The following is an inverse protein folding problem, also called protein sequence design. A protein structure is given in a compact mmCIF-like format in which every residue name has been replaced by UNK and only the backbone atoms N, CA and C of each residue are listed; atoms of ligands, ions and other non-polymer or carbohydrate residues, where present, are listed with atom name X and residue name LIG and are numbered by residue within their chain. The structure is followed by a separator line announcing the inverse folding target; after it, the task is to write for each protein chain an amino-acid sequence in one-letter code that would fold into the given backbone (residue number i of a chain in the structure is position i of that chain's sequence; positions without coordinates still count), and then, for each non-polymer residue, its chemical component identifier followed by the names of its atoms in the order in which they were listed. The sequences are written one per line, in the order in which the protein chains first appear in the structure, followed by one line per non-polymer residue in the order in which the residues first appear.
data_IF_541700715119
#
_entry.id   IF_541700715119
#
_cell.length_a   1.000
_cell.length_b   1.000
_cell.length_c   1.000
_cell.angle_alpha   90.00
_cell.angle_beta   90.00
_cell.angle_gamma   90.00
#
_symmetry.space_group_name_H-M   'P 1'
#
loop_
_entity.id
_entity.type
_entity.pdbx_description
1 polymer ?
#
# COMPACT_ATOMS: atom_id res chain seq x y z
N UNK A 1 18.31 4.74 43.16
CA UNK A 1 19.00 5.09 42.22
C UNK A 1 18.72 6.26 41.49
N UNK A 2 20.73 7.11 41.29
CA UNK A 2 20.59 8.18 41.02
C UNK A 2 20.61 8.25 39.52
N UNK A 3 19.16 7.98 38.93
CA UNK A 3 19.57 8.85 37.49
C UNK A 3 19.24 9.61 37.15
N UNK A 4 20.30 10.57 36.60
CA UNK A 4 20.09 11.72 35.77
C UNK A 4 19.30 11.58 34.69
N UNK A 5 18.76 11.13 34.14
CA UNK A 5 17.86 11.28 32.98
C UNK A 5 17.02 10.21 32.78
N UNK A 6 16.07 9.79 32.10
CA UNK A 6 14.92 8.70 32.00
C UNK A 6 14.93 8.84 30.69
N UNK A 7 15.04 7.93 29.70
CA UNK A 7 15.03 7.30 28.38
C UNK A 7 13.49 6.22 28.12
N UNK A 8 12.81 6.70 27.26
CA UNK A 8 11.65 5.79 26.86
C UNK A 8 12.03 5.64 25.50
N UNK A 9 12.45 4.26 24.93
CA UNK A 9 12.45 3.36 23.06
C UNK A 9 11.41 2.58 23.55
N UNK A 10 10.56 2.88 22.26
CA UNK A 10 9.95 2.50 21.24
C UNK A 10 10.09 2.03 19.63
N UNK A 11 9.99 1.59 19.32
CA UNK A 11 10.12 0.87 17.66
C UNK A 11 8.80 1.16 17.38
N UNK A 12 7.50 1.51 17.70
CA UNK A 12 6.36 1.66 16.68
C UNK A 12 5.45 2.91 17.26
N UNK A 13 5.90 3.32 18.26
CA UNK A 13 5.18 4.57 18.94
C UNK A 13 6.20 5.00 18.91
N UNK A 14 5.93 6.75 18.85
CA UNK A 14 6.58 8.00 19.79
C UNK A 14 6.79 8.00 21.11
N UNK A 15 7.72 8.23 21.20
CA UNK A 15 8.35 8.09 22.88
C UNK A 15 8.68 10.07 23.31
N UNK A 16 9.00 9.71 23.86
CA UNK A 16 9.65 11.14 24.84
C UNK A 16 10.98 10.97 24.73
N UNK A 17 11.16 11.86 24.39
CA UNK A 17 13.32 12.85 24.06
C UNK A 17 13.40 12.26 25.38
N UNK A 18 15.02 12.26 25.39
CA UNK A 18 16.02 11.90 26.95
C UNK A 18 15.41 13.71 27.72
N UNK A 19 14.45 12.53 28.99
CA UNK A 19 13.64 13.59 30.00
C UNK A 19 14.88 13.65 31.40
N UNK A 20 14.99 14.67 31.68
CA UNK A 20 15.58 14.69 33.27
C UNK A 20 14.61 13.99 34.47
N UNK A 21 15.52 13.23 35.31
CA UNK A 21 15.16 12.22 36.34
C UNK A 21 14.13 12.87 37.40
N UNK A 22 12.76 13.45 37.20
CA UNK A 22 12.51 13.76 38.28
C UNK A 22 10.77 13.08 39.12
N UNK A 23 10.20 12.95 39.70
CA UNK A 23 9.13 12.31 40.24
C UNK A 23 8.11 12.26 39.37
N UNK A 24 7.68 13.60 38.37
CA UNK A 24 6.93 14.20 37.49
C UNK A 24 7.46 13.37 36.26
N UNK A 25 8.58 13.25 35.55
CA UNK A 25 8.67 12.99 34.99
C UNK A 25 8.17 11.27 35.27
N UNK A 26 9.22 10.65 36.05
CA UNK A 26 8.96 9.59 36.24
C UNK A 26 7.73 8.83 36.24
N UNK A 27 6.64 9.82 36.10
CA UNK A 27 4.98 9.24 36.51
C UNK A 27 4.63 9.60 34.90
N UNK A 28 4.84 10.51 33.94
CA UNK A 28 4.62 10.65 32.85
C UNK A 28 5.14 9.31 31.73
N UNK A 29 6.48 8.94 32.42
CA UNK A 29 6.72 7.74 31.87
C UNK A 29 6.76 6.31 31.82
N UNK A 30 5.68 6.44 33.60
CA UNK A 30 5.85 5.08 34.04
C UNK A 30 4.39 4.38 32.75
N UNK A 31 3.88 4.60 32.15
CA UNK A 31 3.07 3.96 31.20
C UNK A 31 4.01 3.80 29.51
N UNK A 32 3.96 2.17 28.97
CA UNK A 32 4.81 2.11 27.92
C UNK A 32 3.84 3.51 26.82
N UNK A 33 4.99 2.97 26.03
CA UNK A 33 4.44 4.07 24.88
C UNK A 33 3.05 3.22 24.08
N UNK A 34 2.95 1.82 24.07
CA UNK A 34 2.06 1.11 23.38
C UNK A 34 0.69 1.71 24.41
N UNK A 35 0.34 1.52 25.67
CA UNK A 35 -0.36 1.96 26.61
C UNK A 35 -0.67 3.72 26.17
N UNK A 36 -0.16 4.47 26.05
CA UNK A 36 -0.29 6.20 26.20
C UNK A 36 -1.03 6.52 24.95
N UNK A 37 -0.46 5.50 23.72
CA UNK A 37 -1.23 5.45 22.17
C UNK A 37 -2.09 4.65 22.39
N UNK A 38 -2.33 4.06 23.27
CA UNK A 38 -3.97 2.59 23.08
C UNK A 38 -5.20 3.89 23.22
N UNK A 39 -5.62 4.43 21.93
CA UNK A 39 -6.72 5.11 21.75
C UNK A 39 -7.80 3.99 22.20
N UNK A 40 -9.00 4.49 23.06
CA UNK A 40 -9.86 4.50 23.86
C UNK A 40 -11.29 4.22 23.04
N UNK A 41 -11.39 5.08 21.96
CA UNK A 41 -12.74 4.88 21.15
C UNK A 41 -12.26 6.16 19.55
N UNK A 42 -13.17 5.47 18.78
CA UNK A 42 -13.10 6.34 17.55
C UNK A 42 -12.15 5.47 16.09
N UNK A 43 -11.78 6.74 15.13
CA UNK A 43 -11.24 6.13 13.83
C UNK A 43 -9.30 6.12 14.40
N UNK A 44 -9.48 6.06 15.40
CA UNK A 44 -7.86 6.24 15.96
C UNK A 44 -7.96 4.94 16.52
N UNK A 45 -8.76 4.19 16.60
CA UNK A 45 -8.86 2.67 17.14
C UNK A 45 -8.73 1.54 16.19
N UNK A 46 -9.47 2.18 15.11
CA UNK A 46 -9.30 1.56 13.94
C UNK A 46 -8.22 1.36 13.37
N UNK A 47 -7.66 2.51 13.08
CA UNK A 47 -5.71 2.82 12.99
C UNK A 47 -4.77 2.00 13.41
N UNK A 48 -5.48 2.28 15.15
CA UNK A 48 -4.20 1.28 15.96
C UNK A 48 -4.78 -0.14 15.94
N UNK A 49 -5.35 -0.99 15.72
CA UNK A 49 -6.06 -2.01 15.10
C UNK A 49 -5.45 -2.72 13.74
N UNK A 50 -5.56 -1.67 13.32
CA UNK A 50 -4.73 -2.37 11.90
C UNK A 50 -3.17 -1.99 11.76
N UNK A 51 -2.82 -1.28 12.71
CA UNK A 51 -1.27 -1.18 12.87
C UNK A 51 -0.37 -2.21 13.48
N UNK A 52 -1.38 -2.20 14.38
CA UNK A 52 -0.75 -3.08 15.60
C UNK A 52 -0.96 -4.41 15.57
N UNK A 53 -2.31 -4.71 15.02
CA UNK A 53 -2.93 -6.21 15.26
C UNK A 53 -2.80 -6.85 13.53
N UNK A 54 -3.85 -6.27 12.83
CA UNK A 54 -4.09 -6.98 11.38
C UNK A 54 -2.77 -6.82 10.36
N UNK A 55 -1.95 -5.80 10.03
CA UNK A 55 -0.79 -5.19 9.17
C UNK A 55 0.61 -6.61 9.91
N UNK A 56 0.92 -6.46 10.89
CA UNK A 56 1.76 -7.79 11.26
C UNK A 56 1.69 -9.08 11.52
N UNK A 57 -0.06 -9.14 11.39
CA UNK A 57 -0.10 -10.35 11.87
C UNK A 57 -0.20 -10.78 10.19
N UNK A 58 -0.70 -10.23 9.53
CA UNK A 58 -1.00 -10.56 7.89
C UNK A 58 0.35 -10.47 7.49
N UNK A 59 1.56 -9.74 7.13
CA UNK A 59 2.82 -9.80 6.96
C UNK A 59 3.41 -11.19 7.47
N UNK A 60 3.46 -11.47 8.76
CA UNK A 60 4.01 -12.67 9.48
C UNK A 60 3.11 -13.91 9.06
N UNK A 61 1.79 -14.13 8.70
CA UNK A 61 1.33 -15.58 8.41
C UNK A 61 0.82 -15.49 7.00
N UNK A 62 0.15 -14.65 6.46
CA UNK A 62 -0.38 -14.84 5.00
C UNK A 62 0.22 -14.08 4.08
N UNK A 63 1.45 -12.56 4.04
CA UNK A 63 2.44 -12.34 3.05
C UNK A 63 2.98 -13.19 2.74
N UNK A 64 3.98 -14.27 3.53
CA UNK A 64 4.96 -15.07 3.76
C UNK A 64 4.56 -15.88 2.54
N UNK A 65 3.36 -16.47 2.75
CA UNK A 65 2.69 -17.67 1.72
C UNK A 65 2.75 -17.02 -0.13
N UNK A 66 1.64 -16.25 0.20
CA UNK A 66 1.47 -15.08 -1.13
C UNK A 66 2.69 -15.03 -1.99
N UNK A 67 3.77 -14.64 -1.08
CA UNK A 67 5.46 -13.81 -1.88
C UNK A 67 5.82 -15.38 -2.51
N UNK A 68 6.02 -16.07 -2.07
CA UNK A 68 6.44 -17.52 -2.26
C UNK A 68 5.29 -17.81 -3.25
N UNK A 69 4.53 -17.85 -3.40
CA UNK A 69 3.56 -18.52 -5.00
C UNK A 69 3.51 -17.37 -5.77
N UNK A 70 3.60 -15.98 -5.69
CA UNK A 70 3.96 -15.06 -6.62
C UNK A 70 5.53 -15.07 -7.30
N UNK A 71 6.60 -14.98 -6.37
CA UNK A 71 7.95 -15.50 -6.15
C UNK A 71 7.91 -17.05 -7.52
N UNK A 72 7.48 -17.59 -7.01
CA UNK A 72 7.22 -19.04 -7.94
C UNK A 72 6.22 -18.76 -9.44
N UNK A 73 5.74 -18.01 -9.74
CA UNK A 73 4.83 -17.81 -10.56
C UNK A 73 5.89 -16.73 -11.67
N UNK A 74 6.37 -15.46 -11.17
CA UNK A 74 7.06 -14.89 -11.73
C UNK A 74 8.37 -14.86 -12.40
N UNK A 75 8.54 -16.30 -11.52
CA UNK A 75 9.82 -16.78 -11.90
C UNK A 75 10.13 -17.89 -13.10
N UNK A 76 8.62 -18.54 -13.72
CA UNK A 76 8.21 -19.69 -14.14
C UNK A 76 8.62 -21.01 -13.63
N UNK A 77 8.67 -21.08 -12.14
CA UNK A 77 8.67 -22.44 -11.46
C UNK A 77 7.57 -23.05 -11.05
N UNK A 78 6.88 -23.52 -12.36
CA UNK A 78 5.64 -24.16 -12.76
C UNK A 78 5.81 -25.44 -11.82
N UNK A 79 6.43 -26.45 -11.90
CA UNK A 79 6.36 -27.42 -10.85
C UNK A 79 6.45 -27.17 -9.47
N UNK A 80 6.77 -26.20 -8.83
CA UNK A 80 6.76 -25.92 -7.33
C UNK A 80 5.36 -25.24 -7.30
N UNK A 81 4.94 -24.31 -8.39
CA UNK A 81 3.63 -23.59 -7.86
C UNK A 81 2.92 -24.21 -7.41
N UNK A 82 2.45 -25.20 -8.63
CA UNK A 82 1.25 -25.97 -8.40
C UNK A 82 1.34 -26.74 -7.23
N UNK A 83 2.42 -27.22 -6.48
CA UNK A 83 2.32 -27.85 -5.28
C UNK A 83 2.02 -26.52 -4.06
N UNK A 84 2.35 -25.54 -4.54
CA UNK A 84 2.12 -24.73 -3.36
C UNK A 84 0.55 -24.15 -3.52
N UNK A 85 -0.10 -23.79 -4.47
CA UNK A 85 -1.82 -23.65 -5.05
C UNK A 85 -2.23 -24.46 -4.23
N UNK A 86 -2.20 -25.90 -4.24
CA UNK A 86 -2.74 -27.12 -4.18
C UNK A 86 -2.40 -27.32 -2.51
N UNK A 87 -1.96 -26.63 -1.72
CA UNK A 87 -1.97 -26.24 0.25
C UNK A 87 -2.35 -25.57 0.10
N UNK A 88 -3.81 -24.55 -0.93
CA UNK A 88 -4.48 -23.70 -0.30
C UNK A 88 -5.71 -24.25 -0.91
N UNK A 89 -5.83 -24.79 -1.98
CA UNK A 89 -7.40 -25.62 -2.17
C UNK A 89 -7.60 -26.52 -1.42
N UNK A 90 -9.47 -26.43 -0.90
CA UNK A 90 -10.23 -27.21 -0.14
C UNK A 90 -10.53 -28.42 -0.58
N UNK A 91 -10.34 -28.22 -2.28
CA UNK A 91 -11.43 -29.18 -3.14
C UNK A 91 -10.31 -30.25 -3.89
N UNK A 92 -10.50 -31.46 -4.32
CA UNK A 92 -10.03 -32.71 -4.74
C UNK A 92 -8.85 -32.14 -5.67
N UNK A 93 -7.84 -32.62 -5.99
CA UNK A 93 -6.92 -32.57 -6.95
C UNK A 93 -7.87 -32.89 -8.40
N UNK A 94 -7.51 -31.58 -9.55
CA UNK A 94 -8.14 -32.09 -10.61
C UNK A 94 -6.45 -31.15 -10.67
N UNK A 95 -6.14 -31.60 -12.79
CA UNK A 95 -5.02 -31.20 -13.07
C UNK A 95 -4.99 -29.64 -13.67
N UNK A 96 -4.93 -28.34 -13.10
CA UNK A 96 -5.02 -27.37 -13.62
C UNK A 96 -4.44 -26.63 -15.15
N UNK A 97 -5.61 -26.39 -15.59
CA UNK A 97 -4.91 -25.88 -16.87
C UNK A 97 -3.69 -24.53 -16.87
N UNK A 98 -3.06 -24.19 -17.97
CA UNK A 98 -2.37 -23.01 -17.54
C UNK A 98 -3.29 -22.03 -17.15
N UNK A 99 -4.49 -22.07 -17.68
CA UNK A 99 -5.15 -20.29 -17.14
C UNK A 99 -5.92 -20.36 -15.97
N UNK A 100 -5.95 -21.47 -15.81
CA UNK A 100 -6.64 -21.73 -14.13
C UNK A 100 -5.30 -21.56 -13.11
N UNK A 101 -4.21 -21.81 -13.93
CA UNK A 101 -2.88 -21.39 -12.93
C UNK A 101 -3.13 -20.14 -12.79
N UNK A 102 -3.31 -19.19 -14.10
CA UNK A 102 -3.24 -17.72 -13.92
C UNK A 102 -3.90 -16.96 -12.94
N UNK A 103 -5.45 -17.53 -13.40
CA UNK A 103 -6.07 -17.24 -12.71
C UNK A 103 -6.04 -17.50 -10.93
N UNK A 104 -5.83 -18.73 -11.03
CA UNK A 104 -5.87 -18.50 -9.36
C UNK A 104 -4.76 -17.75 -8.64
N UNK A 105 -3.60 -17.53 -9.11
CA UNK A 105 -2.59 -16.95 -8.68
C UNK A 105 -3.03 -14.97 -8.53
N UNK A 106 -3.26 -14.90 -10.13
CA UNK A 106 -3.62 -13.91 -9.75
C UNK A 106 -5.11 -13.18 -8.45
N UNK A 107 -6.39 -14.50 -8.31
CA UNK A 107 -7.03 -14.04 -7.13
C UNK A 107 -6.52 -13.99 -5.99
N UNK A 108 -5.11 -14.99 -5.69
CA UNK A 108 -4.90 -14.80 -4.83
C UNK A 108 -4.27 -13.22 -4.09
N UNK A 109 -3.64 -12.98 -5.26
CA UNK A 109 -2.80 -11.64 -5.23
C UNK A 109 -3.83 -10.55 -5.20
N UNK A 110 -5.15 -10.72 -5.89
CA UNK A 110 -5.74 -9.72 -5.68
C UNK A 110 -6.55 -9.79 -4.26
N UNK A 111 -7.32 -10.93 -3.67
CA UNK A 111 -7.93 -11.02 -2.40
C UNK A 111 -7.47 -10.07 -1.49
N UNK A 112 -6.01 -10.53 -1.53
CA UNK A 112 -4.95 -9.52 0.01
C UNK A 112 -5.13 -8.37 -0.56
N UNK A 113 -4.61 -7.89 -1.42
CA UNK A 113 -4.86 -6.48 -1.49
C UNK A 113 -6.16 -5.96 -1.53
N UNK A 114 -7.45 -6.85 -2.06
CA UNK A 114 -8.69 -6.25 -1.30
C UNK A 114 -9.17 -6.29 0.00
N UNK A 115 -8.32 -7.59 1.01
CA UNK A 115 -8.63 -7.62 2.32
C UNK A 115 -7.44 -6.43 2.87
N UNK A 116 -6.55 -5.93 2.51
CA UNK A 116 -5.87 -5.18 2.88
C UNK A 116 -6.70 -3.65 2.50
N UNK A 117 -6.94 -2.95 1.12
CA UNK A 117 -7.72 -2.09 1.28
C UNK A 117 -9.23 -1.57 2.03
N UNK A 118 -9.77 -2.64 1.68
CA UNK A 118 -10.74 -2.44 2.98
C UNK A 118 -10.60 -2.48 4.27
N UNK A 119 -9.57 -2.49 4.68
CA UNK A 119 -9.13 -2.43 6.19
C UNK A 119 -8.28 -1.13 6.29
N UNK A 120 -7.68 -0.45 5.12
CA UNK A 120 -7.49 0.62 5.18
C UNK A 120 -7.96 1.79 5.76
N UNK A 121 -6.68 2.07 7.36
CA UNK A 121 -7.29 3.53 8.10
C UNK A 121 -7.05 4.71 6.96
N UNK A 122 -6.31 4.86 5.81
CA UNK A 122 -6.50 6.28 5.46
C UNK A 122 -7.01 6.32 4.08
N UNK A 123 -8.08 5.28 3.68
CA UNK A 123 -8.48 5.21 2.74
C UNK A 123 -10.37 5.01 2.66
N UNK A 124 -10.99 6.27 2.06
CA UNK A 124 -12.44 6.07 2.03
C UNK A 124 -13.11 5.39 1.14
N UNK A 125 -12.31 5.09 -0.01
CA UNK A 125 -12.90 4.19 -1.26
C UNK A 125 -12.21 2.85 -1.13
N UNK A 126 -13.27 1.82 -0.74
CA UNK A 126 -12.50 0.64 -0.88
C UNK A 126 -12.49 -0.08 -2.69
N UNK A 127 -11.50 -1.05 -2.32
CA UNK A 127 -11.74 -2.02 -4.03
C UNK A 127 -12.91 -2.25 -4.38
N UNK A 128 -13.14 -2.80 -3.32
CA UNK A 128 -15.30 -2.88 -3.86
C UNK A 128 -15.88 -1.63 -4.18
N UNK A 129 -16.16 -0.99 -3.48
CA UNK A 129 -16.17 0.54 -4.74
C UNK A 129 -15.82 0.81 -5.76
N UNK A 130 -14.84 0.88 -6.27
CA UNK A 130 -14.49 0.45 -7.55
C UNK A 130 -14.57 -0.13 -8.15
N UNK A 131 -15.01 -1.38 -7.73
CA UNK A 131 -15.29 -2.88 -9.07
C UNK A 131 -16.81 -2.59 -9.24
N UNK A 132 -17.60 -2.02 -8.27
CA UNK A 132 -18.69 -1.54 -8.13
C UNK A 132 -19.24 -0.63 -9.43
N UNK A 133 -18.06 0.53 -9.02
CA UNK A 133 -17.91 1.78 -9.96
C UNK A 133 -18.05 1.39 -11.58
N UNK A 134 -17.03 0.48 -11.80
CA UNK A 134 -16.79 -0.17 -12.76
C UNK A 134 -17.47 -1.04 -13.50
N UNK A 135 -18.55 -1.85 -12.48
CA UNK A 135 -19.48 -2.80 -13.19
C UNK A 135 -20.52 -1.86 -13.92
N UNK A 136 -20.99 -0.35 -13.20
CA UNK A 136 -21.84 0.70 -13.75
C UNK A 136 -21.65 1.13 -15.18
N UNK A 137 -20.13 1.33 -15.15
CA UNK A 137 -19.59 2.10 -16.62
C UNK A 137 -19.39 0.46 -17.26
N UNK A 138 -19.13 -0.39 -17.16
CA UNK A 138 -19.68 -1.44 -18.19
C UNK A 138 -20.51 -1.68 -18.79
N UNK A 139 -21.67 -1.16 -17.65
CA UNK A 139 -23.30 -1.26 -18.59
C UNK A 139 -23.19 -0.22 -19.28
N UNK A 140 -22.85 1.23 -19.08
CA UNK A 140 -23.27 2.49 -19.58
C UNK A 140 -22.42 2.99 -20.56
N UNK A 141 -21.43 3.07 -20.36
CA UNK A 141 -20.17 3.46 -21.44
C UNK A 141 -18.97 2.06 -21.78
N UNK A 142 -19.91 0.81 -22.36
CA UNK A 142 -19.16 -0.13 -23.04
C UNK A 142 -17.74 0.22 -23.62
N UNK A 143 -17.97 1.07 -24.75
CA UNK A 143 -16.56 1.44 -26.10
C UNK A 143 -16.06 1.83 -25.04
N UNK A 144 -15.58 2.81 -24.24
CA UNK A 144 -14.84 3.73 -23.02
C UNK A 144 -14.53 2.69 -22.22
N UNK A 145 -14.78 1.27 -21.53
CA UNK A 145 -14.35 0.56 -20.74
C UNK A 145 -13.78 -0.88 -21.66
N UNK A 146 -14.19 -1.17 -23.01
CA UNK A 146 -13.27 -2.13 -23.98
C UNK A 146 -11.54 -1.07 -24.44
N UNK A 147 -12.74 0.01 -24.69
CA UNK A 147 -10.82 0.66 -24.76
C UNK A 147 -10.02 1.01 -24.49
N UNK A 148 -10.40 0.89 -22.70
CA UNK A 148 -9.51 0.39 -21.95
C UNK A 148 -8.70 -0.57 -21.38
N UNK A 149 -9.21 -1.85 -21.81
CA UNK A 149 -9.03 -3.27 -22.08
C UNK A 149 -8.23 -3.28 -22.99
N UNK A 150 -8.16 -2.79 -24.22
CA UNK A 150 -7.49 -2.89 -25.60
C UNK A 150 -5.97 -2.30 -24.89
N UNK A 151 -5.73 -1.23 -24.19
CA UNK A 151 -4.54 -0.32 -24.49
C UNK A 151 -3.62 -1.33 -23.65
N UNK A 152 -3.91 -2.45 -22.98
CA UNK A 152 -2.70 -3.17 -21.86
C UNK A 152 -2.69 -4.13 -22.57
N UNK A 153 -1.66 -5.00 -23.37
CA UNK A 153 -1.66 -6.65 -23.42
C UNK A 153 -1.29 -7.16 -22.07
N UNK A 154 -1.24 -8.60 -21.97
CA UNK A 154 -1.59 -9.09 -21.07
C UNK A 154 0.16 -9.08 -19.94
N UNK A 155 1.03 -9.19 -21.16
CA UNK A 155 2.48 -8.78 -20.76
C UNK A 155 2.38 -7.71 -20.21
N UNK A 156 1.78 -6.56 -20.50
CA UNK A 156 1.89 -5.15 -20.13
C UNK A 156 1.44 -5.47 -18.19
N UNK A 157 0.03 -5.70 -18.20
CA UNK A 157 -0.30 -6.28 -17.31
C UNK A 157 0.04 -7.09 -16.23
N UNK A 158 1.20 -8.09 -16.64
CA UNK A 158 1.68 -8.68 -15.58
C UNK A 158 2.86 -8.40 -15.47
N UNK A 159 3.86 -7.51 -16.25
CA UNK A 159 4.81 -6.64 -15.82
C UNK A 159 4.60 -5.67 -14.65
N UNK A 160 3.35 -5.06 -15.19
CA UNK A 160 2.76 -4.19 -13.40
C UNK A 160 2.60 -4.49 -12.41
N UNK A 161 1.82 -6.06 -12.24
CA UNK A 161 1.49 -6.76 -11.63
C UNK A 161 2.82 -7.36 -10.47
N UNK A 162 3.82 -7.71 -11.22
CA UNK A 162 5.22 -7.87 -10.98
C UNK A 162 5.81 -6.67 -10.22
N UNK A 163 5.71 -5.51 -10.45
CA UNK A 163 6.29 -4.08 -10.21
C UNK A 163 5.79 -4.08 -9.04
N UNK A 164 4.73 -4.09 -8.71
CA UNK A 164 3.51 -3.33 -7.60
C UNK A 164 3.91 -4.19 -6.83
N UNK A 165 4.00 -5.30 -6.71
CA UNK A 165 4.20 -7.03 -5.54
C UNK A 165 5.56 -6.88 -5.31
N UNK A 166 6.12 -6.57 -5.92
CA UNK A 166 8.09 -6.18 -5.68
C UNK A 166 8.21 -5.01 -4.47
N UNK A 167 7.43 -3.86 -5.34
CA UNK A 167 7.35 -2.54 -3.95
C UNK A 167 6.56 -3.15 -2.93
N UNK A 168 5.56 -3.64 -2.89
CA UNK A 168 4.77 -4.17 -1.48
C UNK A 168 5.50 -5.06 -0.97
N UNK A 169 6.58 -5.87 -1.41
CA UNK A 169 7.68 -6.59 -0.55
C UNK A 169 8.18 -5.98 -0.39
N UNK A 170 8.52 -4.92 -0.45
CA UNK A 170 9.75 -3.72 -0.35
C UNK A 170 8.92 -3.42 1.31
N UNK A 171 8.12 -2.76 0.40
CA UNK A 171 6.97 -2.48 2.21
C UNK A 171 7.02 -3.01 3.37
N UNK A 172 6.69 -4.06 2.81
CA UNK A 172 6.44 -5.40 4.14
C UNK A 172 7.87 -5.88 5.08
N UNK A 173 8.90 -5.58 4.12
CA UNK A 173 10.23 -5.64 4.60
C UNK A 173 10.60 -4.45 5.59
N UNK A 174 9.94 -3.39 5.46
CA UNK A 174 10.37 -2.18 6.18
C UNK A 174 9.04 -1.42 7.18
N UNK A 175 8.11 -2.11 6.88
CA UNK A 175 6.70 -1.14 7.25
C UNK A 175 7.03 -0.96 8.61
N UNK A 176 7.98 -1.42 9.95
CA UNK A 176 7.76 -1.64 10.98
C UNK A 176 8.58 -0.04 11.21
N UNK A 177 9.32 0.58 10.50
CA UNK A 177 9.96 1.77 10.50
C UNK A 177 8.28 2.65 10.46
N UNK A 178 7.90 2.74 9.51
CA UNK A 178 6.81 3.67 8.71
C UNK A 178 5.58 3.51 10.04
N UNK A 179 5.31 2.60 10.14
CA UNK A 179 4.43 2.08 10.99
C UNK A 179 4.00 3.75 12.59
N UNK A 180 4.93 3.93 12.93
CA UNK A 180 4.71 5.37 13.89
C UNK A 180 3.97 6.47 13.10
N UNK A 181 4.38 6.50 11.88
CA UNK A 181 4.16 7.47 11.18
C UNK A 181 2.81 7.15 10.24
N UNK A 182 2.03 6.20 10.12
CA UNK A 182 1.18 5.75 9.48
C UNK A 182 0.32 6.17 10.67
N UNK A 183 0.39 5.47 12.36
CA UNK A 183 -0.45 5.47 13.13
C UNK A 183 -0.64 6.96 13.59
N UNK A 184 0.23 7.76 13.34
CA UNK A 184 -0.29 9.51 13.38
C UNK A 184 -0.93 10.20 12.45
N UNK A 185 -0.66 9.84 11.53
CA UNK A 185 -1.33 10.14 10.46
C UNK A 185 -2.64 9.58 10.48
N UNK A 186 -2.96 8.10 10.83
CA UNK A 186 -4.47 7.67 11.02
C UNK A 186 -5.26 8.25 12.60
N UNK A 187 -4.92 8.89 13.09
CA UNK A 187 -5.32 9.52 14.35
C UNK A 187 -5.31 11.31 14.13
N UNK A 188 -4.65 11.72 12.90
CA UNK A 188 -4.96 13.30 12.49
C UNK A 188 -4.29 14.02 13.39
N UNK A 189 -3.06 13.77 14.15
CA UNK A 189 -2.05 14.33 14.85
C UNK A 189 -1.09 14.75 13.68
N UNK A 190 -0.52 16.39 14.12
CA UNK A 190 0.50 16.64 12.85
C UNK A 190 1.42 16.17 13.56
N UNK A 191 3.11 16.05 12.76
CA UNK A 191 4.34 15.79 13.39
C UNK A 191 4.69 16.49 14.10
N UNK A 192 4.26 18.21 13.87
CA UNK A 192 4.40 19.61 14.52
C UNK A 192 4.36 19.39 15.87
N UNK A 193 3.00 18.67 16.25
CA UNK A 193 2.70 18.26 17.58
C UNK A 193 3.83 17.85 18.68
N UNK A 194 4.37 17.04 17.99
CA UNK A 194 5.26 15.96 18.90
C UNK A 194 6.34 16.43 18.83
N UNK A 195 6.84 16.80 17.65
CA UNK A 195 8.49 17.37 17.68
C UNK A 195 9.17 17.41 18.70
N UNK A 196 8.84 18.91 19.66
CA UNK A 196 9.19 19.39 20.90
C UNK A 196 9.61 18.36 22.03
N UNK A 197 9.02 17.27 22.22
CA UNK A 197 8.61 16.71 22.99
C UNK A 197 8.91 15.16 22.94
N UNK A 198 8.39 14.50 21.78
CA UNK A 198 8.56 13.01 21.40
C UNK A 198 9.18 12.90 20.62
N UNK A 199 9.87 11.75 20.04
CA UNK A 199 10.90 11.13 19.06
C UNK A 199 10.44 10.08 18.14
N UNK A 200 10.81 9.72 17.43
CA UNK A 200 10.18 8.29 16.61
C UNK A 200 11.78 7.61 16.46
N UNK A 201 12.69 6.74 17.22
CA UNK A 201 13.29 5.87 17.00
C UNK A 201 14.01 5.00 15.91
N UNK A 202 12.72 4.41 15.41
CA UNK A 202 13.14 3.50 14.04
C UNK A 202 12.72 4.12 12.78
N UNK A 203 12.35 5.18 12.79
CA UNK A 203 12.42 6.12 11.58
C UNK A 203 14.19 6.36 10.76
N UNK A 204 14.62 5.48 10.07
CA UNK A 204 15.94 5.30 9.60
C UNK A 204 15.26 6.05 8.25
N UNK A 205 15.99 7.27 7.97
CA UNK A 205 16.42 8.23 6.41
C UNK A 205 16.78 6.62 5.86
N UNK A 206 18.13 6.56 5.97
CA UNK A 206 19.01 5.58 5.12
C UNK A 206 18.05 4.72 4.43
N UNK A 207 17.36 4.23 5.60
CA UNK A 207 17.05 2.61 5.40
C UNK A 207 15.15 3.32 4.83
N UNK A 208 14.86 3.99 4.05
CA UNK A 208 13.36 4.47 3.69
C UNK A 208 14.00 4.94 2.19
N UNK A 209 15.25 5.70 1.95
CA UNK A 209 14.93 6.58 1.04
C UNK A 209 14.76 5.61 -0.31
N UNK A 210 15.80 4.23 -0.25
CA UNK A 210 15.14 3.45 -1.30
C UNK A 210 14.12 2.99 -1.74
N UNK A 211 13.08 2.56 -0.79
CA UNK A 211 11.80 2.52 -0.58
C UNK A 211 11.20 3.45 -1.03
N UNK A 212 11.54 5.08 -0.56
CA UNK A 212 10.34 5.88 -0.97
C UNK A 212 10.67 5.97 -2.70
N UNK A 213 11.58 5.98 -3.29
CA UNK A 213 12.27 6.20 -4.10
C UNK A 213 11.67 5.03 -5.39
N UNK A 214 11.63 3.87 -4.76
CA UNK A 214 11.09 2.82 -5.82
C UNK A 214 9.71 3.07 -5.80
N UNK A 215 8.71 2.89 -4.90
CA UNK A 215 7.81 3.26 -4.32
C UNK A 215 7.30 4.67 -5.52
N UNK A 216 8.16 5.52 -5.55
CA UNK A 216 7.53 6.75 -6.41
C UNK A 216 7.60 6.19 -7.83
N UNK A 217 9.19 5.62 -8.36
CA UNK A 217 9.35 5.49 -9.28
C UNK A 217 8.41 4.30 -10.14
N UNK A 218 7.77 3.38 -8.98
CA UNK A 218 6.74 2.41 -10.08
C UNK A 218 4.99 2.60 -10.18
N UNK A 219 5.05 3.69 -8.66
CA UNK A 219 3.86 4.28 -8.93
C UNK A 219 3.60 5.13 -9.61
N UNK A 220 4.75 6.28 -10.33
CA UNK A 220 4.51 6.90 -11.46
C UNK A 220 5.08 6.84 -13.03
N UNK A 221 5.98 5.30 -12.98
CA UNK A 221 5.73 4.46 -14.45
C UNK A 221 4.17 4.11 -14.94
N UNK A 222 3.47 3.28 -13.66
CA UNK A 222 2.57 2.80 -13.73
C UNK A 222 0.90 3.92 -13.51
N UNK A 223 1.39 5.62 -13.66
CA UNK A 223 0.17 6.13 -12.98
C UNK A 223 -0.74 6.33 -14.09
N UNK A 224 -0.44 6.10 -15.91
CA UNK A 224 -1.30 6.07 -16.80
C UNK A 224 -2.75 5.47 -16.59
N UNK A 225 -2.42 3.50 -15.52
CA UNK A 225 -3.56 3.28 -15.66
C UNK A 225 -4.55 4.17 -14.33
N UNK A 226 -4.24 4.65 -13.41
CA UNK A 226 -4.60 5.20 -12.00
C UNK A 226 -5.45 6.64 -12.89
N UNK A 227 -4.88 7.11 -14.15
CA UNK A 227 -5.21 8.33 -14.66
C UNK A 227 -6.54 7.93 -15.49
N UNK A 228 -6.46 6.94 -16.30
CA UNK A 228 -7.56 6.14 -17.61
C UNK A 228 -8.02 5.66 -16.67
N UNK A 229 -8.22 5.22 -15.16
CA UNK A 229 -9.56 4.50 -14.84
C UNK A 229 -10.17 6.01 -13.85
N UNK A 230 -9.34 7.12 -13.56
CA UNK A 230 -10.36 8.00 -13.02
C UNK A 230 -10.70 8.86 -13.46
N UNK A 231 -10.83 8.93 -15.14
CA UNK A 231 -11.50 9.51 -16.40
C UNK A 231 -12.61 8.84 -16.83
N UNK A 232 -12.17 7.21 -16.56
CA UNK A 232 -13.39 6.45 -16.99
C UNK A 232 -14.61 6.82 -15.83
N UNK A 233 -13.91 7.06 -14.54
CA UNK A 233 -14.48 7.00 -13.84
C UNK A 233 -15.79 8.29 -12.76
N UNK A 234 -15.24 9.41 -13.38
CA UNK A 234 -15.28 10.57 -12.89
C UNK A 234 -15.94 11.46 -14.51
N UNK A 235 -15.63 10.95 -15.89
CA UNK A 235 -16.02 11.78 -16.94
C UNK A 235 -16.35 10.88 -17.99
N UNK A 236 -16.03 9.53 -17.77
CA UNK A 236 -16.81 8.04 -18.75
C UNK A 236 -16.34 8.28 -19.97
N UNK A 237 -15.00 8.47 -20.17
CA UNK A 237 -14.08 8.05 -21.40
C UNK A 237 -12.52 8.55 -20.69
N UNK A 238 -11.93 7.50 -21.34
CA UNK A 238 -10.28 7.23 -20.57
C UNK A 238 -9.40 8.16 -21.17
N UNK A 239 -10.21 8.73 -22.41
CA UNK A 239 -9.18 10.17 -22.89
C UNK A 239 -9.46 11.57 -22.51
N UNK A 240 -10.62 11.83 -21.89
CA UNK A 240 -10.99 13.40 -20.89
C UNK A 240 -10.37 13.48 -20.01
N UNK A 241 -9.61 14.48 -19.91
CA UNK A 241 -8.56 15.03 -19.05
C UNK A 241 -9.17 16.14 -17.68
N UNK A 242 -8.54 16.02 -17.21
CA UNK A 242 -9.09 17.32 -16.41
C UNK A 242 -8.49 18.72 -16.45
N UNK A 243 -8.97 19.73 -16.59
CA UNK A 243 -8.86 20.64 -17.15
C UNK A 243 -7.79 22.12 -16.57
N UNK A 244 -7.74 21.14 -14.88
CA UNK A 244 -6.83 21.61 -14.20
C UNK A 244 -5.62 21.33 -14.43
N UNK A 245 -5.02 19.76 -15.19
CA UNK A 245 -4.17 19.32 -14.93
C UNK A 245 -3.57 20.12 -16.93
N UNK A 246 -4.30 20.92 -17.90
CA UNK A 246 -4.26 21.28 -18.82
C UNK A 246 -3.91 22.75 -18.64
N UNK A 247 -3.85 23.30 -17.25
CA UNK A 247 -3.16 25.19 -17.41
C UNK A 247 -1.95 25.14 -16.82
N UNK A 248 -1.37 23.55 -16.59
CA UNK A 248 -0.16 24.48 -15.88
C UNK A 248 1.26 24.53 -16.47
N UNK A 249 2.54 24.90 -16.37
CA UNK A 249 3.88 25.12 -16.90
C UNK A 249 4.41 23.69 -18.18
N UNK A 250 3.60 22.42 -17.44
CA UNK A 250 3.69 21.22 -18.31
C UNK A 250 2.58 20.45 -18.46
N UNK A 251 1.54 21.39 -19.31
CA UNK A 251 0.53 21.39 -19.36
C UNK A 251 0.21 19.97 -20.32
N UNK A 252 -0.08 18.81 -20.12
CA UNK A 252 -0.72 17.63 -20.60
C UNK A 252 -2.50 18.27 -21.19
N UNK A 253 -2.39 18.78 -22.91
CA UNK A 253 -3.58 18.80 -23.39
C UNK A 253 -4.75 17.58 -23.64
N UNK A 254 -3.85 16.59 -23.81
CA UNK A 254 -4.65 15.00 -23.42
C UNK A 254 -3.79 13.91 -22.99
N UNK A 255 -4.53 13.11 -23.02
CA UNK A 255 -4.15 11.41 -22.59
C UNK A 255 -2.60 11.45 -23.32
N UNK A 256 -2.81 11.45 -24.62
CA UNK A 256 -1.00 11.27 -25.19
C UNK A 256 0.12 12.33 -24.88
N UNK A 257 -0.49 13.36 -24.65
CA UNK A 257 0.62 14.44 -23.70
C UNK A 257 1.00 13.88 -22.47
N UNK A 258 0.25 13.97 -22.04
CA UNK A 258 0.58 12.78 -20.47
C UNK A 258 1.37 11.49 -20.63
N UNK A 259 1.02 10.56 -21.26
CA UNK A 259 2.27 9.58 -21.31
C UNK A 259 3.77 9.92 -22.14
N UNK A 260 3.35 10.85 -22.93
CA UNK A 260 4.54 11.43 -23.28
C UNK A 260 5.51 11.95 -22.39
N UNK A 261 5.40 13.19 -21.62
CA UNK A 261 5.97 13.83 -20.40
C UNK A 261 5.79 12.64 -19.12
N UNK A 262 5.40 11.35 -18.81
CA UNK A 262 5.34 10.41 -17.71
C UNK A 262 7.06 9.71 -18.29
N UNK A 263 7.00 9.03 -19.87
CA UNK A 263 7.63 8.54 -20.42
C UNK A 263 9.21 9.00 -20.09
N UNK A 264 8.71 10.33 -20.04
CA UNK A 264 10.70 11.09 -19.98
C UNK A 264 11.18 10.86 -21.21
N UNK A 265 11.46 12.36 -22.08
CA UNK A 265 11.95 12.26 -23.19
C UNK A 265 13.51 12.04 -22.82
N UNK A 266 14.06 10.68 -23.42
CA UNK A 266 15.63 10.22 -23.33
C UNK A 266 16.00 11.21 -24.30
N UNK A 267 16.43 12.28 -23.69
CA UNK A 267 17.90 12.87 -24.55
C UNK A 267 18.69 12.28 -24.49
#
# INVERSE_FOLDING_TARGET
MDGEYILVLSGEFPSFKMLPFTKETLMITSFSPFIRYSPHSGQAKHAYDVLVHLLPSFIDDEWKKIERIANLYFNDKETYLESEIEKLRKSPRIDMSPYEKDSSVSKLVTTIFRSMSSNNPLQNITITDLDQRLSVIKQTNLNSYEELIQVFSIEDLLYIQKELFSVFNEFTNHYQYLSPVVYLEGMGRHLSELENHEGLNTVSFDRLDRLYQNMYETLLGNSTISIMLDNLIVRGSINSMNPSIIRGRNAAGNLQDYISLTKGVKS
#
